data_IF_001018906943
#
_entry.id   IF_001018906943
#
_cell.length_a   1.000
_cell.length_b   1.000
_cell.length_c   1.000
_cell.angle_alpha   90.00
_cell.angle_beta   90.00
_cell.angle_gamma   90.00
#
_symmetry.space_group_name_H-M   'P 1'
#
loop_
_entity.id
_entity.type
_entity.pdbx_description
1 polymer ?
#
# COMPACT_ATOMS: atom_id res chain seq x y z
N UNK A 1 -1.67 19.43 3.03
CA UNK A 1 -2.73 18.32 2.51
C UNK A 1 -3.51 18.67 1.37
N UNK A 2 -3.46 18.51 -0.03
CA UNK A 2 -4.32 18.94 -1.22
C UNK A 2 -5.57 17.86 -0.86
N UNK A 3 -6.09 18.15 -2.13
CA UNK A 3 -8.01 17.63 -1.89
C UNK A 3 -8.17 16.20 -2.11
N UNK A 4 -7.22 15.94 -3.06
CA UNK A 4 -7.27 14.38 -3.35
C UNK A 4 -6.79 13.67 -2.00
N UNK A 5 -5.75 13.76 -1.20
CA UNK A 5 -5.33 13.30 0.16
C UNK A 5 -6.77 13.31 1.46
N UNK A 6 -7.12 14.51 1.19
CA UNK A 6 -8.03 14.53 2.01
C UNK A 6 -9.47 13.26 1.91
N UNK A 7 -10.01 13.29 -0.11
CA UNK A 7 -10.51 12.35 -0.12
C UNK A 7 -10.16 10.81 0.43
N UNK A 8 -8.59 10.75 0.11
CA UNK A 8 -7.97 9.33 0.27
C UNK A 8 -8.21 9.35 2.24
N UNK A 9 -7.90 10.24 2.59
CA UNK A 9 -8.25 10.17 4.33
C UNK A 9 -9.97 9.71 4.60
N UNK A 10 -10.39 10.33 4.05
CA UNK A 10 -12.01 9.98 4.39
C UNK A 10 -11.99 8.40 3.75
N UNK A 11 -11.94 8.49 2.38
CA UNK A 11 -12.23 7.05 2.45
C UNK A 11 -11.62 6.00 2.90
N UNK A 12 -10.32 5.84 3.32
CA UNK A 12 -10.07 5.08 4.65
C UNK A 12 -10.62 5.27 5.80
N UNK A 13 -10.48 6.38 6.37
CA UNK A 13 -11.68 6.33 7.52
C UNK A 13 -13.18 5.62 7.86
N UNK A 14 -13.58 5.72 6.80
CA UNK A 14 -15.30 4.92 6.76
C UNK A 14 -14.31 3.26 6.43
N UNK A 15 -13.44 2.97 5.44
CA UNK A 15 -13.48 1.49 5.59
C UNK A 15 -12.91 0.89 7.04
N UNK A 16 -12.35 1.94 8.25
CA UNK A 16 -11.39 1.48 9.01
C UNK A 16 -12.54 0.42 9.95
N UNK A 17 -13.80 0.48 10.05
CA UNK A 17 -14.87 -0.96 10.90
C UNK A 17 -14.69 -1.97 9.78
N UNK A 18 -14.65 -2.02 8.64
CA UNK A 18 -14.33 -3.00 7.94
C UNK A 18 -12.91 -4.07 7.40
N UNK A 19 -12.31 -2.92 7.31
CA UNK A 19 -10.98 -3.09 6.94
C UNK A 19 -9.92 -4.60 6.85
N UNK A 20 -9.92 -4.88 8.76
CA UNK A 20 -9.52 -6.34 8.40
C UNK A 20 -10.04 -7.67 8.22
N UNK A 21 -11.12 -7.73 7.61
CA UNK A 21 -12.12 -8.83 6.99
C UNK A 21 -11.87 -8.30 5.64
N UNK A 22 -10.91 -7.54 5.11
CA UNK A 22 -10.64 -7.55 3.50
C UNK A 22 -9.45 -6.98 3.27
N UNK A 23 -8.55 -7.57 4.67
CA UNK A 23 -7.31 -6.97 4.07
C UNK A 23 -6.53 -8.32 4.15
N UNK A 24 -6.73 -9.53 3.29
CA UNK A 24 -6.38 -10.64 3.41
C UNK A 24 -4.91 -10.10 2.57
N UNK A 25 -4.65 -9.48 1.62
CA UNK A 25 -3.61 -9.01 0.45
C UNK A 25 -2.57 -8.26 1.51
N UNK A 26 -3.30 -7.34 1.84
CA UNK A 26 -2.53 -6.64 2.89
C UNK A 26 -1.58 -7.30 4.47
N UNK A 27 -2.26 -8.41 4.62
CA UNK A 27 -1.40 -10.05 5.41
C UNK A 27 -0.56 -10.27 4.77
N UNK A 28 -0.66 -10.95 3.37
CA UNK A 28 0.26 -11.83 2.66
C UNK A 28 1.58 -11.18 2.42
N UNK A 29 0.93 -9.66 1.67
CA UNK A 29 2.09 -8.86 1.44
C UNK A 29 2.78 -8.71 2.34
N UNK A 30 2.48 -7.92 3.73
CA UNK A 30 3.08 -7.65 5.60
C UNK A 30 3.99 -8.63 5.56
N UNK A 31 3.45 -10.19 5.72
CA UNK A 31 4.46 -11.50 6.33
C UNK A 31 5.34 -11.44 4.96
N UNK A 32 5.30 -11.49 3.64
CA UNK A 32 6.47 -11.81 2.51
C UNK A 32 7.11 -10.51 2.95
N UNK A 33 6.89 -9.35 3.14
CA UNK A 33 7.78 -8.04 3.60
C UNK A 33 8.49 -8.62 4.88
N UNK A 34 7.99 -8.89 5.91
CA UNK A 34 9.09 -9.23 7.27
C UNK A 34 9.76 -10.75 6.91
N UNK A 35 9.27 -11.39 5.78
CA UNK A 35 10.15 -12.70 5.74
C UNK A 35 11.52 -12.27 4.78
N UNK A 36 11.45 -10.96 4.05
CA UNK A 36 12.67 -10.67 3.44
C UNK A 36 13.28 -9.54 3.84
N UNK A 37 12.58 -9.15 5.61
CA UNK A 37 13.19 -8.31 6.02
C UNK A 37 14.69 -8.58 6.49
N UNK A 38 15.44 -9.37 6.09
CA UNK A 38 16.66 -9.74 6.27
C UNK A 38 17.92 -8.06 6.73
N UNK A 39 17.85 -7.89 8.10
CA UNK A 39 18.51 -6.56 8.66
C UNK A 39 19.61 -7.44 9.60
N UNK A 40 20.52 -6.53 9.61
CA UNK A 40 21.92 -6.95 10.23
C UNK A 40 21.48 -6.77 11.81
N UNK A 41 20.61 -5.39 11.87
CA UNK A 41 21.12 -5.25 13.61
C UNK A 41 19.78 -5.17 14.07
N UNK A 42 19.15 -5.10 15.06
CA UNK A 42 17.99 -5.34 16.08
C UNK A 42 17.71 -4.03 15.98
N UNK A 43 16.67 -3.71 15.85
CA UNK A 43 15.98 -2.01 15.70
C UNK A 43 15.57 -1.77 17.38
N UNK A 44 16.32 -0.75 17.72
CA UNK A 44 15.59 0.21 18.93
C UNK A 44 14.18 0.35 19.07
N UNK A 45 13.97 1.01 17.81
CA UNK A 45 12.77 2.44 17.32
C UNK A 45 12.43 2.01 16.17
N UNK A 46 11.32 1.46 15.70
CA UNK A 46 10.21 1.23 14.78
C UNK A 46 9.44 1.88 14.46
N UNK A 47 9.46 2.86 13.00
CA UNK A 47 8.33 3.66 13.04
C UNK A 47 7.31 2.62 11.72
N UNK A 48 5.84 2.34 12.16
CA UNK A 48 5.07 1.57 10.89
C UNK A 48 4.72 2.71 10.52
N UNK A 49 4.91 3.30 9.15
CA UNK A 49 4.44 3.81 8.29
C UNK A 49 3.12 3.93 7.46
N UNK A 50 2.08 4.42 7.37
CA UNK A 50 0.52 3.84 6.58
C UNK A 50 0.58 2.57 7.94
N UNK A 51 0.72 2.59 9.27
CA UNK A 51 0.14 1.40 10.30
C UNK A 51 -1.40 1.06 9.89
N UNK A 52 -2.10 1.67 9.08
CA UNK A 52 -3.82 1.01 9.11
C UNK A 52 -4.51 0.59 10.46
N UNK A 53 -5.30 -0.73 10.86
CA UNK A 53 -5.54 -1.07 11.81
C UNK A 53 -4.51 -2.00 12.77
N UNK A 54 -3.18 -1.55 12.70
CA UNK A 54 -2.00 -2.32 13.20
C UNK A 54 -1.34 -3.43 12.75
N UNK A 55 -2.02 -4.15 11.37
CA UNK A 55 -1.34 -5.97 11.60
C UNK A 55 -0.35 -5.22 11.45
N UNK A 56 0.71 -4.77 10.43
CA UNK A 56 2.58 -4.76 10.68
C UNK A 56 2.85 -4.52 12.36
N UNK A 57 2.34 -3.96 13.05
CA UNK A 57 2.58 -3.87 14.45
C UNK A 57 2.57 -5.24 15.20
N UNK A 58 1.55 -6.28 14.67
CA UNK A 58 1.93 -7.65 15.27
C UNK A 58 2.47 -8.21 14.66
N UNK A 59 3.67 -7.78 13.13
CA UNK A 59 4.58 -8.53 12.80
C UNK A 59 5.70 -8.09 13.76
N UNK A 60 6.11 -7.08 13.61
CA UNK A 60 7.03 -6.17 14.37
C UNK A 60 7.38 -6.75 15.73
N UNK A 61 6.29 -6.77 16.91
CA UNK A 61 6.54 -6.97 18.04
C UNK A 61 6.28 -8.82 17.86
N UNK A 62 6.40 -9.47 17.08
CA UNK A 62 6.74 -10.76 17.09
C UNK A 62 7.80 -10.97 16.43
N UNK A 63 8.97 -10.55 15.65
CA UNK A 63 10.03 -10.08 15.38
C UNK A 63 11.08 -9.66 16.02
N UNK A 64 10.37 -8.53 16.48
CA UNK A 64 11.26 -7.32 17.61
C UNK A 64 10.52 -7.14 18.87
N UNK A 65 10.47 -8.15 19.81
CA UNK A 65 9.97 -7.33 21.06
C UNK A 65 10.28 -6.77 22.15
N UNK A 66 11.41 -6.45 21.78
CA UNK A 66 12.10 -4.97 22.12
C UNK A 66 12.00 -3.40 21.85
N UNK A 67 11.52 -3.46 20.89
CA UNK A 67 11.63 -2.23 19.73
C UNK A 67 10.91 -2.02 20.41
N UNK A 68 10.59 -0.24 20.30
CA UNK A 68 9.64 0.95 20.71
C UNK A 68 9.16 0.81 19.04
N UNK A 69 7.66 0.40 19.45
CA UNK A 69 6.99 0.70 17.92
C UNK A 69 5.99 2.23 18.46
N UNK A 70 6.47 3.53 16.76
CA UNK A 70 5.84 4.09 16.65
C UNK A 70 4.77 3.95 15.70
N UNK A 71 3.20 4.06 15.44
CA UNK A 71 2.11 3.92 14.65
C UNK A 71 1.90 4.79 13.99
N UNK A 72 2.40 5.00 12.53
CA UNK A 72 1.66 6.50 12.21
C UNK A 72 0.68 6.44 11.16
N UNK A 73 -0.53 6.55 10.81
CA UNK A 73 -1.54 6.85 9.76
C UNK A 73 -2.11 8.55 9.48
N UNK A 74 -2.58 8.60 8.69
CA UNK A 74 -3.10 9.98 8.31
C UNK A 74 -4.64 9.59 8.42
N UNK A 75 -5.24 8.62 8.47
CA UNK A 75 -6.70 8.45 8.90
C UNK A 75 -6.52 7.96 10.13
N UNK A 76 -6.97 9.29 11.36
CA UNK A 76 -6.72 8.89 12.66
C UNK A 76 -8.31 7.62 13.27
N UNK A 77 -9.67 7.21 12.75
CA UNK A 77 -10.05 6.04 12.70
C UNK A 77 -9.41 5.11 12.76
N UNK A 78 -8.37 4.50 11.35
CA UNK A 78 -7.14 3.85 11.76
C UNK A 78 -6.62 3.34 12.95
N UNK A 79 -6.34 4.85 13.53
CA UNK A 79 -5.11 4.48 14.79
C UNK A 79 -6.48 4.25 15.99
N UNK A 80 -7.60 4.52 16.05
CA UNK A 80 -8.33 3.76 17.16
C UNK A 80 -8.58 2.57 17.50
N UNK A 81 -8.26 1.34 16.32
CA UNK A 81 -8.33 0.59 16.22
C UNK A 81 -7.04 -0.12 16.74
N UNK A 82 -5.94 -0.11 16.98
CA UNK A 82 -5.10 -0.03 18.00
C UNK A 82 -4.93 0.18 19.35
N UNK A 83 -4.68 -0.93 20.24
CA UNK A 83 -4.53 -1.08 21.37
C UNK A 83 -3.59 -0.34 22.05
N UNK A 84 -3.64 1.09 23.07
CA UNK A 84 -3.09 1.28 23.65
C UNK A 84 -1.73 1.40 23.98
N UNK A 85 -1.71 -0.06 24.50
CA UNK A 85 -0.49 -0.27 25.02
C UNK A 85 0.97 -0.92 24.05
N UNK A 86 0.16 -1.47 22.48
CA UNK A 86 0.98 -1.52 21.49
C UNK A 86 1.96 -0.76 20.47
N UNK A 87 1.92 0.65 21.16
CA UNK A 87 2.38 1.41 20.21
C UNK A 87 2.00 2.73 20.52
N UNK A 88 3.03 3.69 20.62
CA UNK A 88 3.13 5.12 20.00
C UNK A 88 1.87 5.58 18.60
N UNK A 89 0.54 6.20 18.92
CA UNK A 89 0.36 6.40 18.24
C UNK A 89 0.56 7.45 17.67
N UNK A 90 0.98 8.24 16.09
CA UNK A 90 0.60 9.53 15.48
C UNK A 90 -0.11 9.23 14.73
N UNK A 91 -1.55 10.60 14.38
CA UNK A 91 -1.91 10.88 13.39
C UNK A 91 -1.23 11.96 12.37
N UNK A 92 -0.50 11.36 11.27
CA UNK A 92 0.38 12.14 10.63
C UNK A 92 0.57 11.38 9.02
N UNK A 93 1.34 12.60 8.10
CA UNK A 93 1.30 12.15 6.82
C UNK A 93 2.62 11.50 6.38
N UNK A 94 2.75 10.27 5.90
CA UNK A 94 3.93 9.85 5.68
C UNK A 94 4.79 10.62 4.87
N UNK A 95 3.94 11.28 3.58
CA UNK A 95 5.18 12.35 3.16
C UNK A 95 5.71 14.03 4.14
N UNK A 96 5.17 14.10 5.46
CA UNK A 96 5.80 15.36 5.93
C UNK A 96 5.69 13.95 7.76
N UNK A 97 6.64 14.03 8.04
CA UNK A 97 6.51 12.78 9.36
C UNK A 97 7.28 13.77 10.48
N UNK A 98 5.92 13.59 11.09
CA UNK A 98 6.32 14.94 12.61
C UNK A 98 6.72 14.18 13.27
N UNK A 99 8.91 13.48 13.35
CA UNK A 99 9.79 12.95 13.83
C UNK A 99 10.92 13.79 14.03
N UNK A 100 11.63 13.90 13.99
CA UNK A 100 13.51 14.22 14.54
C UNK A 100 13.94 13.61 13.63
N UNK A 101 14.95 14.51 13.23
CA UNK A 101 16.01 13.76 12.63
C UNK A 101 16.58 12.46 13.66
N UNK A 102 16.96 11.48 12.13
CA UNK A 102 17.81 10.25 12.64
C UNK A 102 17.67 9.57 14.85
N UNK A 103 16.20 9.68 14.01
CA UNK A 103 15.59 8.94 15.66
C UNK A 103 14.97 7.95 15.53
N UNK A 104 14.71 7.18 14.15
CA UNK A 104 14.48 6.17 13.62
C UNK A 104 15.53 4.79 13.71
N UNK A 105 15.13 3.35 13.93
CA UNK A 105 16.43 2.36 13.79
C UNK A 105 15.80 1.75 12.46
N UNK A 106 14.32 1.72 12.36
CA UNK A 106 13.87 0.94 11.45
C UNK A 106 12.14 1.65 11.17
N UNK A 107 12.34 2.05 9.59
CA UNK A 107 10.96 2.77 8.88
C UNK A 107 10.44 1.56 8.17
N UNK A 108 9.45 0.55 8.79
CA UNK A 108 8.59 0.07 8.17
C UNK A 108 6.94 0.24 7.76
N UNK A 109 6.94 0.10 6.10
CA UNK A 109 5.36 -0.05 5.69
C UNK A 109 4.88 -0.50 4.41
N UNK A 110 4.18 -0.80 4.76
CA UNK A 110 3.27 -2.00 3.87
C UNK A 110 2.15 -1.66 3.27
N UNK A 111 2.12 -1.66 1.59
CA UNK A 111 1.32 -0.84 0.82
C UNK A 111 0.34 0.57 1.42
N UNK A 112 1.58 1.06 1.41
CA UNK A 112 0.98 3.01 1.85
C UNK A 112 1.91 3.79 0.57
N UNK A 113 2.92 3.30 0.64
CA UNK A 113 3.14 4.05 -0.68
C UNK A 113 2.96 4.36 -1.94
N UNK A 114 1.89 3.80 -2.24
CA UNK A 114 1.30 3.80 -3.36
C UNK A 114 0.29 4.86 -3.53
N UNK A 115 0.26 5.13 -1.99
CA UNK A 115 -0.62 6.41 -2.38
C UNK A 115 -0.20 7.63 -2.23
N UNK A 116 1.49 7.64 -2.15
CA UNK A 116 2.18 8.90 -2.32
C UNK A 116 3.20 9.27 -2.74
N UNK A 117 4.03 10.75 -3.31
CA UNK A 117 4.81 10.60 -3.83
C UNK A 117 6.14 9.90 -3.54
N UNK A 118 6.88 8.60 -3.66
CA UNK A 118 7.79 7.85 -3.27
C UNK A 118 8.86 8.85 -3.42
N UNK A 119 9.05 9.93 -4.14
CA UNK A 119 10.44 10.19 -3.47
C UNK A 119 10.42 11.26 -2.37
N UNK A 120 9.33 11.75 -2.22
CA UNK A 120 8.80 12.45 -1.28
C UNK A 120 9.31 11.71 0.29
N UNK A 121 8.38 10.46 0.25
CA UNK A 121 8.56 9.02 0.90
C UNK A 121 10.20 8.92 1.70
N UNK A 122 10.95 8.79 0.50
CA UNK A 122 12.03 8.08 0.34
C UNK A 122 12.95 9.56 1.07
N UNK A 123 12.55 10.32 1.18
CA UNK A 123 13.03 11.97 1.72
C UNK A 123 12.54 11.63 3.30
N UNK A 124 11.45 11.37 3.45
CA UNK A 124 11.30 11.70 5.05
C UNK A 124 11.90 10.01 5.76
N UNK A 125 11.99 9.56 5.03
CA UNK A 125 12.69 7.93 5.66
C UNK A 125 14.09 8.50 5.91
N UNK A 126 14.92 9.22 4.73
CA UNK A 126 15.98 9.66 5.08
C UNK A 126 16.23 10.16 6.00
N UNK A 127 15.72 11.35 6.01
CA UNK A 127 15.49 12.31 7.40
C UNK A 127 15.67 11.90 8.57
N UNK A 128 14.34 10.84 8.91
CA UNK A 128 14.23 10.27 9.71
C UNK A 128 15.22 8.99 10.52
N UNK A 129 15.72 8.38 10.13
CA UNK A 129 16.24 7.02 9.86
C UNK A 129 17.73 7.23 10.59
N UNK A 130 18.63 6.88 11.30
CA UNK A 130 19.99 7.21 12.02
C UNK A 130 20.73 6.51 10.68
N UNK A 131 22.01 6.62 11.21
CA UNK A 131 22.74 6.25 10.03
C UNK A 131 22.67 4.71 10.16
N UNK A 132 23.12 4.37 8.86
CA UNK A 132 22.87 2.54 9.27
C UNK A 132 21.61 2.03 9.19
N UNK A 133 20.42 3.03 9.37
CA UNK A 133 19.31 2.64 9.77
C UNK A 133 18.46 1.90 8.49
N UNK A 134 17.55 1.25 8.45
CA UNK A 134 16.84 0.42 7.27
C UNK A 134 15.38 1.49 6.85
N UNK A 135 15.36 1.21 5.34
CA UNK A 135 13.25 1.40 4.89
C UNK A 135 13.52 0.06 4.57
N UNK A 136 12.16 -0.56 5.22
CA UNK A 136 11.72 -1.95 4.76
C UNK A 136 10.26 -1.81 4.10
N UNK A 137 9.61 -1.61 2.70
CA UNK A 137 8.40 -1.16 2.33
C UNK A 137 7.87 -2.09 1.33
N UNK A 138 6.77 -2.03 1.17
CA UNK A 138 6.11 -2.43 0.13
C UNK A 138 5.13 -1.63 -0.41
N UNK A 139 5.14 -2.01 -1.93
CA UNK A 139 3.75 -1.13 -2.95
C UNK A 139 3.47 -1.70 -3.72
N UNK A 140 2.44 -1.25 -4.69
CA UNK A 140 1.67 -1.71 -5.74
C UNK A 140 2.58 -0.90 -7.04
N UNK A 141 2.95 -2.32 -7.81
CA UNK A 141 3.43 -1.77 -9.32
C UNK A 141 3.15 -2.03 -10.51
N UNK A 142 3.09 -1.81 -12.01
CA UNK A 142 2.48 -1.44 -12.93
C UNK A 142 1.07 -2.57 -13.33
N UNK A 143 1.65 -3.92 -12.88
CA UNK A 143 1.21 -4.67 -13.27
C UNK A 143 -0.37 -5.29 -12.51
N UNK A 144 -0.44 -4.51 -11.05
CA UNK A 144 -1.82 -4.40 -10.62
C UNK A 144 -3.00 -3.99 -11.18
N UNK A 145 -3.87 -5.02 -10.98
CA UNK A 145 -5.51 -5.28 -11.64
C UNK A 145 -5.27 -4.74 -12.78
N UNK A 146 -4.43 -5.49 -13.75
CA UNK A 146 -4.15 -6.17 -15.21
C UNK A 146 -5.71 -6.46 -16.07
N UNK A 147 -6.26 -7.43 -15.34
CA UNK A 147 -7.45 -7.44 -15.76
C UNK A 147 -8.43 -6.96 -15.62
N UNK A 148 -8.81 -5.76 -14.58
CA UNK A 148 -9.52 -4.54 -14.75
C UNK A 148 -9.27 -3.79 -16.07
N UNK A 149 -7.65 -3.51 -16.33
CA UNK A 149 -7.73 -2.56 -17.59
C UNK A 149 -8.06 -3.38 -18.87
N UNK A 150 -7.82 -4.54 -19.03
CA UNK A 150 -7.96 -5.46 -20.41
C UNK A 150 -9.84 -5.62 -20.25
N UNK A 151 -10.36 -5.95 -19.12
CA UNK A 151 -11.52 -5.73 -19.06
C UNK A 151 -12.22 -4.49 -19.57
N UNK A 152 -11.50 -3.20 -19.48
CA UNK A 152 -12.05 -1.71 -20.14
C UNK A 152 -12.12 -2.05 -21.75
N UNK A 153 -10.98 -3.27 -22.08
CA UNK A 153 -10.59 -2.39 -23.37
C UNK A 153 -11.96 -2.62 -24.67
N UNK A 154 -12.27 -1.47 -25.22
CA UNK A 154 -12.99 -1.32 -26.31
C UNK A 154 -14.67 -1.33 -25.60
N UNK A 155 -15.13 -0.56 -24.24
CA UNK A 155 -15.64 -0.54 -23.27
C UNK A 155 -15.74 1.25 -23.73
N UNK A 156 -14.85 1.95 -23.11
CA UNK A 156 -14.52 3.03 -22.92
C UNK A 156 -13.20 3.58 -22.78
N UNK A 157 -12.78 5.27 -22.65
CA UNK A 157 -11.24 5.71 -23.54
C UNK A 157 -11.14 5.84 -21.72
N UNK A 158 -11.35 5.90 -20.71
CA UNK A 158 -11.17 6.34 -19.68
C UNK A 158 -10.35 5.38 -18.36
N UNK A 159 -9.50 6.39 -17.34
CA UNK A 159 -8.83 5.36 -16.66
C UNK A 159 -9.22 4.91 -15.63
N UNK A 160 -9.46 3.39 -14.97
CA UNK A 160 -10.16 3.17 -14.48
C UNK A 160 -9.13 2.10 -13.40
N UNK A 161 -7.77 2.40 -13.12
CA UNK A 161 -6.70 2.18 -12.07
C UNK A 161 -5.99 3.43 -11.78
N UNK A 162 -5.08 3.18 -10.49
CA UNK A 162 -4.07 4.17 -10.28
C UNK A 162 -2.88 3.82 -11.33
N UNK A 163 -1.75 4.96 -11.75
CA UNK A 163 -1.02 4.25 -12.13
C UNK A 163 -0.06 4.42 -11.07
N UNK A 164 0.80 3.11 -11.13
CA UNK A 164 1.81 2.84 -9.91
C UNK A 164 3.20 2.27 -10.30
N UNK A 165 4.09 3.20 -10.00
CA UNK A 165 5.56 3.69 -10.06
C UNK A 165 6.52 2.20 -10.16
N UNK A 166 6.99 2.38 -11.32
CA UNK A 166 7.75 1.24 -11.72
C UNK A 166 9.12 0.56 -11.04
N UNK A 167 9.93 -0.49 -11.07
CA UNK A 167 11.26 -0.81 -10.63
C UNK A 167 12.36 0.23 -10.11
N UNK A 168 12.05 1.17 -11.91
CA UNK A 168 13.41 1.93 -12.09
C UNK A 168 13.02 3.44 -11.53
N UNK A 169 11.55 3.73 -11.36
CA UNK A 169 11.31 4.81 -10.67
C UNK A 169 11.59 4.77 -9.02
N UNK A 170 10.76 3.84 -8.11
CA UNK A 170 11.56 3.63 -6.98
C UNK A 170 12.78 3.10 -7.27
N UNK A 171 13.65 2.70 -7.44
CA UNK A 171 15.23 2.70 -7.51
C UNK A 171 15.45 3.94 -7.58
N UNK A 172 15.26 5.28 -8.30
CA UNK A 172 15.34 6.45 -8.80
C UNK A 172 15.44 6.92 -7.34
N UNK A 173 13.91 6.30 -7.07
CA UNK A 173 13.83 8.10 -6.10
C UNK A 173 14.28 7.46 -4.60
N UNK A 174 14.86 6.15 -4.34
CA UNK A 174 15.55 5.55 -3.42
C UNK A 174 17.35 6.13 -3.24
N UNK A 175 18.45 6.22 -4.79
CA UNK A 175 19.32 6.39 -4.37
C UNK A 175 19.02 8.21 -4.89
N UNK A 176 17.82 9.01 -5.74
CA UNK A 176 17.79 10.49 -5.24
C UNK A 176 18.11 10.62 -3.56
N UNK A 177 16.86 10.26 -3.41
CA UNK A 177 16.87 10.21 -1.69
C UNK A 177 18.41 9.56 -0.87
N UNK A 178 19.36 9.53 -1.35
CA UNK A 178 20.39 9.38 -0.65
C UNK A 178 20.42 7.88 0.45
N UNK A 179 19.65 6.88 0.05
CA UNK A 179 19.24 5.60 -0.12
C UNK A 179 19.82 4.96 -0.41
N UNK A 180 20.30 3.35 -0.15
CA UNK A 180 21.01 2.65 -0.53
C UNK A 180 20.45 1.39 -0.98
N UNK A 181 19.53 0.95 -2.11
CA UNK A 181 18.34 0.06 -2.60
C UNK A 181 19.49 -1.55 -2.38
N UNK A 182 19.08 -2.18 -1.05
CA UNK A 182 19.69 -3.89 -1.04
C UNK A 182 19.25 -4.78 -1.53
N UNK A 183 17.64 -4.80 -1.82
CA UNK A 183 16.82 -5.18 -2.26
C UNK A 183 15.65 -4.72 -2.91
N UNK A 184 14.98 -4.97 -4.26
CA UNK A 184 13.70 -4.59 -5.21
C UNK A 184 13.16 -6.00 -5.71
N UNK A 185 12.25 -7.03 -4.82
CA UNK A 185 12.18 -7.86 -5.34
C UNK A 185 10.48 -7.27 -5.61
N UNK A 186 10.31 -7.96 -6.69
CA UNK A 186 9.06 -8.37 -7.65
C UNK A 186 8.06 -9.29 -7.10
N UNK A 187 6.58 -9.46 -6.72
CA UNK A 187 6.20 -10.38 -5.78
C UNK A 187 4.33 -10.30 -6.40
N UNK A 188 4.40 -11.36 -7.06
CA UNK A 188 2.85 -11.36 -7.88
C UNK A 188 1.93 -12.30 -7.01
N UNK A 189 0.74 -11.60 -6.71
CA UNK A 189 -0.43 -12.31 -6.25
C UNK A 189 -1.32 -12.25 -6.86
N UNK A 190 -2.19 -13.28 -7.01
CA UNK A 190 -3.36 -13.37 -8.12
C UNK A 190 -4.29 -13.95 -6.62
N UNK A 191 -5.29 -12.99 -6.56
CA UNK A 191 -6.22 -13.73 -6.24
C UNK A 191 -7.71 -14.17 -7.14
N UNK A 192 -8.64 -14.90 -6.87
CA UNK A 192 -9.54 -15.73 -7.31
C UNK A 192 -10.81 -15.54 -6.49
N UNK A 193 -11.84 -14.47 -7.44
CA UNK A 193 -13.21 -14.32 -7.17
C UNK A 193 -14.79 -15.09 -7.68
N UNK A 194 -15.52 -15.58 -6.84
CA UNK A 194 -16.58 -16.19 -7.26
C UNK A 194 -17.35 -15.57 -8.62
N UNK A 195 -17.36 -13.99 -8.52
CA UNK A 195 -17.94 -13.52 -9.47
C UNK A 195 -17.42 -12.32 -9.55
N UNK A 196 -17.76 -11.33 -10.45
CA UNK A 196 -17.19 -9.60 -10.54
C UNK A 196 -17.77 -8.58 -9.59
N UNK A 197 -19.28 -9.42 -9.03
CA UNK A 197 -19.72 -7.98 -7.77
C UNK A 197 -18.85 -8.13 -6.62
N UNK A 198 -18.58 -9.45 -6.13
CA UNK A 198 -17.18 -9.82 -5.03
C UNK A 198 -16.10 -9.16 -5.48
N UNK A 199 -15.48 -9.41 -7.12
CA UNK A 199 -13.99 -8.61 -7.05
C UNK A 199 -13.97 -6.91 -6.99
N UNK A 200 -15.42 -6.40 -7.16
CA UNK A 200 -15.20 -5.41 -7.10
C UNK A 200 -15.38 -5.08 -6.20
N UNK A 201 -16.03 -5.48 -4.39
CA UNK A 201 -16.21 -4.70 -3.74
C UNK A 201 -15.01 -4.96 -3.01
N UNK A 202 -14.45 -6.37 -3.05
CA UNK A 202 -12.72 -6.46 -2.81
C UNK A 202 -11.95 -5.08 -2.81
N UNK A 203 -11.77 -4.57 -4.77
CA UNK A 203 -11.49 -3.34 -5.11
C UNK A 203 -11.68 -2.20 -4.20
N UNK A 204 -13.04 -1.80 -3.90
CA UNK A 204 -13.97 -0.82 -3.49
C UNK A 204 -13.33 -0.97 -2.32
N UNK A 205 -13.40 -1.89 -1.16
CA UNK A 205 -13.33 -1.67 0.24
C UNK A 205 -11.82 -1.81 0.82
N UNK A 206 -10.80 -1.77 -0.40
CA UNK A 206 -9.51 -1.72 -0.01
C UNK A 206 -9.21 -0.23 -0.12
N UNK A 207 -10.09 0.56 -0.31
CA UNK A 207 -9.83 1.96 -0.81
C UNK A 207 -9.45 2.32 -2.41
N UNK A 208 -8.96 0.90 -2.65
CA UNK A 208 -8.53 1.48 -4.52
C UNK A 208 -9.24 1.76 -5.20
N UNK A 209 -10.60 2.14 -5.00
CA UNK A 209 -11.39 2.59 -6.13
C UNK A 209 -11.49 4.07 -5.83
N UNK A 210 -10.32 4.57 -5.32
CA UNK A 210 -9.89 5.86 -5.71
C UNK A 210 -8.98 6.37 -6.42
N UNK A 211 -9.49 6.55 -7.76
CA UNK A 211 -8.48 6.59 -9.34
C UNK A 211 -8.29 8.57 -9.10
N UNK A 212 -6.76 8.67 -9.44
CA UNK A 212 -6.46 10.04 -8.78
C UNK A 212 -6.50 10.61 -10.16
N UNK A 213 -6.45 9.39 -11.24
CA UNK A 213 -6.56 10.53 -12.58
C UNK A 213 -7.68 11.27 -13.18
N UNK A 214 -7.04 12.33 -13.90
CA UNK A 214 -7.94 13.54 -14.53
C UNK A 214 -8.69 12.74 -15.37
N UNK A 215 -8.55 12.05 -16.05
CA UNK A 215 -9.70 11.20 -17.17
C UNK A 215 -10.00 9.92 -16.59
N UNK A 216 -10.78 10.34 -15.41
CA UNK A 216 -11.35 9.64 -14.51
C UNK A 216 -13.02 9.34 -14.78
N UNK A 217 -13.85 8.05 -15.38
CA UNK A 217 -15.49 8.35 -15.31
C UNK A 217 -16.02 8.97 -14.03
N UNK A 218 -17.05 10.16 -14.33
CA UNK A 218 -17.20 11.05 -13.22
C UNK A 218 -18.73 10.59 -13.16
N UNK A 219 -19.28 9.93 -14.45
CA UNK A 219 -20.84 9.05 -14.18
C UNK A 219 -20.93 7.96 -14.30
N UNK A 220 -22.39 7.48 -14.15
CA UNK A 220 -22.71 6.21 -14.18
C UNK A 220 -21.83 5.23 -15.27
N UNK A 221 -21.75 4.26 -15.43
CA UNK A 221 -21.72 3.32 -16.28
C UNK A 221 -22.98 2.91 -17.36
N UNK A 222 -23.23 3.07 -18.14
CA UNK A 222 -24.57 2.91 -19.41
C UNK A 222 -24.29 1.53 -18.95
N UNK A 223 -26.01 0.80 -19.19
CA UNK A 223 -26.02 -0.69 -19.28
C UNK A 223 -25.39 -1.43 -20.31
N UNK A 224 -25.04 -1.19 -21.71
CA UNK A 224 -24.19 -1.91 -22.95
C UNK A 224 -23.09 -2.06 -22.33
N UNK A 225 -22.52 -0.37 -22.26
CA UNK A 225 -21.05 -0.46 -21.36
C UNK A 225 -20.64 -1.55 -20.25
N UNK A 226 -21.49 -1.58 -19.27
CA UNK A 226 -21.08 -2.19 -18.49
C UNK A 226 -21.44 -4.01 -18.67
N UNK A 227 -22.24 -4.51 -19.35
CA UNK A 227 -22.32 -6.03 -20.27
C UNK A 227 -21.20 -6.42 -20.57
N UNK A 228 -20.45 -4.97 -22.13
CA UNK A 228 -19.29 -5.55 -22.50
C UNK A 228 -18.20 -5.44 -21.47
N UNK A 229 -17.91 -4.97 -20.54
CA UNK A 229 -16.95 -4.96 -19.49
C UNK A 229 -17.23 -6.24 -18.69
N UNK A 230 -18.28 -6.59 -17.99
CA UNK A 230 -18.21 -7.87 -17.62
C UNK A 230 -18.74 -9.13 -18.66
N UNK A 231 -18.26 -8.96 -20.10
CA UNK A 231 -18.48 -10.21 -20.85
C UNK A 231 -16.65 -10.11 -20.62
N UNK A 232 -15.91 -9.51 -20.93
CA UNK A 232 -15.08 -9.34 -20.83
C UNK A 232 -14.21 -9.82 -19.94
N UNK A 233 -14.63 -9.37 -18.85
CA UNK A 233 -13.95 -9.70 -17.50
C UNK A 233 -14.45 -11.63 -17.61
N UNK A 234 -15.31 -11.69 -18.23
CA UNK A 234 -15.89 -13.21 -17.60
C UNK A 234 -15.17 -14.00 -18.59
N UNK A 235 -14.16 -13.73 -19.81
CA UNK A 235 -13.51 -14.48 -20.59
C UNK A 235 -12.15 -15.04 -19.93
N UNK A 236 -11.77 -14.15 -18.78
CA UNK A 236 -10.75 -14.36 -18.24
C UNK A 236 -11.25 -15.31 -17.02
N UNK A 237 -12.11 -15.63 -16.85
CA UNK A 237 -12.56 -16.72 -15.58
C UNK A 237 -11.59 -18.04 -15.89
N UNK A 238 -10.95 -18.73 -14.84
CA UNK A 238 -10.58 -19.54 -14.68
C UNK A 238 -11.32 -21.05 -13.72
N UNK A 239 -11.04 -22.01 -13.43
CA UNK A 239 -11.43 -22.93 -12.74
C UNK A 239 -11.38 -22.41 -11.43
N UNK A 240 -10.73 -21.83 -10.97
CA UNK A 240 -10.58 -20.67 -9.56
C UNK A 240 -11.38 -20.04 -9.22
N UNK A 241 -12.15 -19.21 -10.46
CA UNK A 241 -12.99 -18.14 -10.66
C UNK A 241 -12.09 -16.84 -11.26
N UNK A 242 -12.53 -15.49 -11.28
CA UNK A 242 -12.39 -14.36 -12.06
C UNK A 242 -10.93 -13.86 -11.09
N UNK A 243 -10.12 -13.99 -11.91
CA UNK A 243 -8.50 -13.96 -11.31
C UNK A 243 -8.47 -12.19 -11.15
N UNK A 244 -7.46 -11.83 -10.20
CA UNK A 244 -7.47 -10.60 -9.49
C UNK A 244 -6.19 -10.26 -9.36
N UNK A 245 -4.91 -9.23 -10.35
CA UNK A 245 -3.67 -9.50 -9.69
C UNK A 245 -3.24 -8.65 -9.41
N UNK A 246 -2.20 -8.48 -8.03
CA UNK A 246 -1.37 -7.51 -7.65
C UNK A 246 -0.01 -7.63 -7.48
N UNK A 247 0.63 -6.88 -8.24
CA UNK A 247 1.84 -6.73 -8.47
C UNK A 247 2.26 -5.93 -7.74
N UNK A 248 3.44 -6.44 -6.55
CA UNK A 248 3.30 -5.62 -5.41
C UNK A 248 5.72 -5.69 -5.77
N UNK A 249 5.81 -4.65 -5.53
CA UNK A 249 7.46 -4.21 -5.13
C UNK A 249 8.23 -4.56 -3.74
N UNK A 250 8.64 -5.32 -2.77
CA UNK A 250 9.30 -5.46 -1.91
C UNK A 250 10.89 -4.60 -1.63
N UNK A 251 10.74 -3.51 -1.14
CA UNK A 251 12.06 -3.00 -0.76
C UNK A 251 12.55 -3.16 0.24
N UNK A 252 14.24 -3.15 0.22
CA UNK A 252 14.90 -2.62 1.54
C UNK A 252 15.70 -2.04 0.91
N UNK A 253 16.14 -1.10 2.18
CA UNK A 253 17.34 0.34 1.82
C UNK A 253 17.95 0.30 2.63
N UNK A 254 18.96 0.93 2.91
CA UNK A 254 19.97 1.97 4.10
C UNK A 254 20.10 3.14 3.65
N UNK A 255 20.30 3.45 5.25
CA UNK A 255 20.85 4.76 5.20
C UNK A 255 22.56 4.69 4.95
#
# INVERSE_FOLDING_TARGET
MNAEKKMLRHAFGKAAVHYDHVADIQRDVGARLMAASVIDDIPATVLDAGCGTGHGLQLISIRWPQAKVIALDFAAPMLRRIPADDAMAICGDIEALPLASESIDLMWSSLAMQWCDAAQVVREAQHVLRDGGYLVASTLGPGTFAELRRAFVGVDDFQHTNDFADVGALRRALVDGCLTPLTIRRVELVRHYADLRSLLASVRDLGANHVAARNRRRGLMGKSAWRRFAANFERMRTSSGLPLTYDTYLLIARK
#
